data_IF_990262933893
#
_entry.id   IF_990262933893
#
_cell.length_a   1.000
_cell.length_b   1.000
_cell.length_c   1.000
_cell.angle_alpha   90.00
_cell.angle_beta   90.00
_cell.angle_gamma   90.00
#
_symmetry.space_group_name_H-M   'P 1'
#
loop_
_entity.id
_entity.type
_entity.pdbx_description
1 polymer ?
#
# COMPACT_ATOMS: atom_id res chain seq x y z
N UNK A 1 9.15 -0.42 -12.87
CA UNK A 1 9.74 -2.36 -12.75
C UNK A 1 10.08 -2.84 -14.46
N UNK A 2 9.49 -2.46 -15.23
CA UNK A 2 9.16 -3.09 -16.36
C UNK A 2 9.51 -2.52 -17.50
N UNK A 3 9.96 -0.85 -17.02
CA UNK A 3 10.45 0.12 -18.06
C UNK A 3 9.81 1.05 -18.72
N UNK A 4 7.87 0.90 -18.28
CA UNK A 4 7.32 1.33 -19.36
C UNK A 4 6.62 2.75 -18.08
N UNK A 5 6.99 3.94 -18.51
CA UNK A 5 6.71 4.76 -17.80
C UNK A 5 4.94 5.25 -17.48
N UNK A 6 4.47 5.68 -16.79
CA UNK A 6 3.41 5.81 -16.41
C UNK A 6 2.48 6.64 -17.63
N UNK A 7 3.25 7.46 -18.24
CA UNK A 7 2.80 8.68 -20.16
C UNK A 7 2.59 7.25 -20.67
N UNK A 8 2.95 6.49 -20.73
CA UNK A 8 2.51 5.49 -21.95
C UNK A 8 0.97 5.60 -21.81
N UNK A 9 0.92 5.17 -20.53
CA UNK A 9 -0.77 4.72 -20.08
C UNK A 9 -1.28 5.65 -20.87
N UNK A 10 -1.09 6.73 -20.68
CA UNK A 10 -1.57 7.92 -21.24
C UNK A 10 -2.29 8.45 -22.90
N UNK A 11 -1.20 7.46 -23.68
CA UNK A 11 -1.64 7.36 -24.93
C UNK A 11 -1.78 6.31 -25.55
N UNK A 12 -2.54 5.14 -24.83
CA UNK A 12 -2.87 3.81 -25.31
C UNK A 12 -4.03 3.97 -26.13
N UNK A 13 -4.14 3.28 -27.36
CA UNK A 13 -4.86 3.27 -28.28
C UNK A 13 -6.18 2.48 -27.20
N UNK A 14 -7.76 3.07 -28.31
CA UNK A 14 -8.93 2.45 -27.34
C UNK A 14 -8.93 1.16 -27.39
N UNK A 15 -8.47 0.26 -28.15
CA UNK A 15 -8.44 -1.28 -28.61
C UNK A 15 -7.45 -1.75 -27.82
N UNK A 16 -6.42 -1.00 -26.98
CA UNK A 16 -5.75 -1.56 -26.07
C UNK A 16 -6.42 -1.22 -24.50
N UNK A 17 -6.85 -0.37 -24.53
CA UNK A 17 -7.98 0.01 -23.10
C UNK A 17 -8.63 -1.06 -23.24
N UNK A 18 -9.72 -1.03 -24.00
CA UNK A 18 -10.59 -2.01 -24.08
C UNK A 18 -10.14 -3.69 -23.90
N UNK A 19 -8.85 -3.84 -24.21
CA UNK A 19 -7.96 -5.21 -24.05
C UNK A 19 -7.98 -5.43 -22.54
N UNK A 20 -6.93 -4.30 -22.08
CA UNK A 20 -6.86 -4.53 -20.50
C UNK A 20 -7.85 -4.34 -19.50
N UNK A 21 -9.27 -3.64 -20.10
CA UNK A 21 -10.43 -3.70 -19.14
C UNK A 21 -11.16 -5.24 -19.23
N UNK A 22 -10.52 -6.03 -20.28
CA UNK A 22 -11.14 -7.62 -20.24
C UNK A 22 -10.30 -8.07 -19.31
N UNK A 23 -8.93 -7.94 -19.39
CA UNK A 23 -8.03 -8.70 -18.54
C UNK A 23 -8.34 -8.35 -17.32
N UNK A 24 -8.79 -7.00 -16.97
CA UNK A 24 -8.43 -6.36 -15.15
C UNK A 24 -10.15 -7.29 -15.19
N UNK A 25 -11.51 -7.25 -15.31
CA UNK A 25 -12.72 -8.23 -15.56
C UNK A 25 -12.43 -9.63 -14.84
N UNK A 26 -10.89 -10.03 -16.29
CA UNK A 26 -11.17 -11.50 -15.73
C UNK A 26 -9.82 -12.02 -14.72
N UNK A 27 -9.15 -11.10 -14.33
CA UNK A 27 -8.34 -10.91 -12.82
C UNK A 27 -9.01 -11.27 -11.74
N UNK A 28 -10.31 -10.08 -11.73
CA UNK A 28 -11.20 -9.97 -10.57
C UNK A 28 -12.06 -10.99 -10.75
N UNK A 29 -12.62 -11.72 -12.05
CA UNK A 29 -13.51 -12.77 -12.45
C UNK A 29 -12.77 -13.77 -11.39
N UNK A 30 -11.90 -14.36 -11.95
CA UNK A 30 -10.66 -15.39 -11.28
C UNK A 30 -10.34 -15.63 -10.26
N UNK A 31 -9.94 -14.10 -9.60
CA UNK A 31 -9.20 -14.20 -7.86
C UNK A 31 -7.84 -14.17 -8.15
N UNK A 32 -7.20 -14.21 -9.52
CA UNK A 32 -5.66 -14.44 -9.21
C UNK A 32 -4.95 -13.49 -10.15
N UNK A 33 -4.07 -13.14 -9.10
CA UNK A 33 -2.95 -11.84 -9.20
C UNK A 33 -2.24 -12.53 -10.17
N UNK A 34 -1.76 -11.78 -11.32
CA UNK A 34 -0.63 -12.17 -12.13
C UNK A 34 0.43 -12.30 -11.57
N UNK A 35 1.32 -13.37 -11.56
CA UNK A 35 2.38 -13.86 -10.75
C UNK A 35 3.29 -12.22 -11.46
N UNK A 36 3.38 -12.11 -12.84
CA UNK A 36 4.70 -10.89 -12.97
C UNK A 36 4.19 -9.76 -12.63
N UNK A 37 3.47 -9.32 -12.54
CA UNK A 37 2.98 -8.24 -11.61
C UNK A 37 3.24 -8.03 -9.75
N UNK A 38 3.65 -9.37 -9.39
CA UNK A 38 4.08 -9.43 -7.97
C UNK A 38 5.41 -8.80 -7.93
N UNK A 39 5.98 -9.10 -9.23
CA UNK A 39 7.46 -8.72 -8.98
C UNK A 39 7.86 -7.13 -8.18
N UNK A 40 8.39 -7.20 -7.19
CA UNK A 40 8.67 -5.98 -6.59
C UNK A 40 9.97 -5.37 -6.77
N UNK A 41 10.87 -4.53 -7.70
CA UNK A 41 12.32 -3.78 -7.44
C UNK A 41 12.14 -3.11 -6.13
N UNK A 42 12.92 -2.91 -5.72
CA UNK A 42 13.47 -2.35 -4.17
C UNK A 42 14.52 -1.15 -4.95
N UNK A 43 14.39 -0.17 -4.71
CA UNK A 43 15.18 0.54 -4.83
C UNK A 43 15.80 1.68 -3.41
N UNK A 44 16.41 2.59 -3.55
CA UNK A 44 16.51 3.26 -2.19
C UNK A 44 16.48 5.05 -1.94
N UNK A 45 16.11 5.35 -1.19
CA UNK A 45 16.12 6.74 -1.27
C UNK A 45 17.03 7.13 0.08
N UNK A 46 18.06 7.80 -0.53
CA UNK A 46 18.71 8.64 0.87
C UNK A 46 17.62 9.57 1.63
N UNK A 47 17.75 9.08 3.05
CA UNK A 47 17.36 10.03 4.51
C UNK A 47 18.03 11.22 4.20
N UNK A 48 17.79 12.11 4.70
CA UNK A 48 18.38 13.99 4.65
C UNK A 48 18.91 13.18 6.06
N UNK A 49 20.54 13.83 6.43
CA UNK A 49 20.81 14.00 7.54
C UNK A 49 21.49 12.90 8.15
N UNK A 50 21.46 11.98 7.40
CA UNK A 50 22.03 10.46 7.75
C UNK A 50 23.08 10.05 6.88
N UNK A 51 24.17 8.83 7.63
CA UNK A 51 25.19 8.47 7.37
C UNK A 51 24.85 7.27 6.25
N UNK A 52 25.12 8.03 4.55
CA UNK A 52 24.80 6.88 3.49
C UNK A 52 25.70 6.11 3.17
N UNK A 53 26.61 6.11 4.72
CA UNK A 53 27.40 5.12 4.45
C UNK A 53 26.77 3.45 4.92
N UNK A 54 26.30 3.77 5.26
CA UNK A 54 25.07 2.84 6.22
C UNK A 54 23.77 2.50 5.62
N UNK A 55 23.27 0.98 5.55
CA UNK A 55 21.86 0.61 5.20
C UNK A 55 20.93 1.65 5.89
N UNK A 56 20.76 1.75 7.17
CA UNK A 56 19.85 2.73 7.76
C UNK A 56 20.42 3.87 7.27
N UNK A 57 20.79 4.68 6.64
CA UNK A 57 20.78 5.65 5.56
C UNK A 57 20.05 5.79 4.49
N UNK A 58 19.33 5.21 4.24
CA UNK A 58 18.67 4.78 3.07
C UNK A 58 17.05 4.52 3.31
N UNK A 59 15.90 4.66 2.81
CA UNK A 59 14.63 4.07 2.78
C UNK A 59 14.92 3.28 1.44
N UNK A 60 14.28 1.85 1.89
CA UNK A 60 14.08 0.65 0.45
C UNK A 60 12.79 1.38 0.32
N UNK A 61 12.33 1.07 -1.09
CA UNK A 61 10.87 1.74 -1.29
C UNK A 61 10.89 0.42 -2.80
N UNK A 62 9.37 -0.51 -2.94
CA UNK A 62 9.54 -1.39 -3.67
C UNK A 62 8.69 -0.73 -4.73
N UNK A 63 8.84 -0.93 -6.05
CA UNK A 63 7.96 -0.45 -7.35
C UNK A 63 7.53 -1.82 -8.40
N UNK A 64 6.46 -1.71 -8.15
CA UNK A 64 5.71 -2.61 -8.90
C UNK A 64 5.48 -1.89 -10.33
N UNK A 65 4.95 -3.07 -11.49
CA UNK A 65 5.04 -2.83 -12.63
C UNK A 65 3.92 -1.50 -12.17
N UNK A 66 4.15 -1.09 -13.87
CA UNK A 66 2.98 0.08 -14.40
C UNK A 66 1.33 -0.45 -14.29
N UNK A 67 1.28 -1.23 -14.74
CA UNK A 67 -0.36 -1.96 -14.82
C UNK A 67 -0.18 -2.67 -13.45
N UNK A 68 0.42 -3.23 -12.71
CA UNK A 68 0.27 -3.27 -11.42
C UNK A 68 -0.45 -2.96 -10.75
N UNK A 69 -0.12 -1.23 -9.96
CA UNK A 69 -0.48 -0.44 -9.59
C UNK A 69 -1.49 0.66 -10.31
N UNK A 70 -1.85 0.30 -11.50
CA UNK A 70 -3.41 0.66 -12.04
C UNK A 70 -4.52 -0.54 -11.30
N UNK A 71 -4.40 -1.46 -11.65
CA UNK A 71 -5.03 -2.32 -10.99
C UNK A 71 -5.21 -2.66 -9.44
N UNK A 72 -3.88 -1.77 -8.80
CA UNK A 72 -4.39 -2.26 -7.31
C UNK A 72 -5.27 -0.80 -7.48
N UNK A 73 -5.01 0.24 -7.63
CA UNK A 73 -5.90 1.29 -7.77
C UNK A 73 -7.43 0.88 -7.90
N UNK A 74 -7.58 0.12 -8.92
CA UNK A 74 -8.97 -0.06 -9.20
C UNK A 74 -9.32 -1.20 -7.86
N UNK A 75 -8.78 -2.24 -7.82
CA UNK A 75 -9.21 -3.58 -6.57
C UNK A 75 -9.19 -2.75 -5.42
N UNK A 76 -8.60 -1.54 -5.34
CA UNK A 76 -8.81 -0.68 -3.87
C UNK A 76 -10.64 0.21 -4.12
N UNK A 77 -10.61 0.73 -5.10
CA UNK A 77 -11.97 1.16 -5.41
C UNK A 77 -13.28 0.15 -5.15
N UNK A 78 -12.78 -1.20 -5.75
CA UNK A 78 -13.89 -2.39 -5.36
C UNK A 78 -13.80 -2.90 -3.64
N UNK A 79 -12.86 -2.70 -2.69
CA UNK A 79 -12.39 -3.18 -1.08
C UNK A 79 -13.07 -1.73 -0.89
N UNK A 80 -12.49 -0.67 -1.11
CA UNK A 80 -13.40 0.79 -0.21
C UNK A 80 -14.34 0.70 0.38
N UNK A 81 -15.73 -0.12 -0.27
CA UNK A 81 -16.94 0.27 0.17
C UNK A 81 -17.26 -0.48 1.33
N UNK A 82 -16.17 -1.51 1.31
CA UNK A 82 -16.81 -2.52 2.62
C UNK A 82 -15.44 -2.45 3.65
N UNK A 83 -14.74 -1.48 3.51
CA UNK A 83 -13.70 -1.38 4.13
C UNK A 83 -13.89 0.29 4.85
N UNK A 84 -14.95 0.97 5.69
CA UNK A 84 -15.35 2.27 5.83
C UNK A 84 -14.20 2.59 6.82
N UNK A 85 -13.24 3.70 6.68
CA UNK A 85 -12.00 4.12 7.82
C UNK A 85 -13.10 4.47 9.43
N UNK A 86 -12.44 4.74 10.38
CA UNK A 86 -12.88 5.10 11.75
C UNK A 86 -12.69 6.50 11.06
N UNK A 87 -13.35 7.57 11.92
CA UNK A 87 -13.30 8.78 12.35
C UNK A 87 -12.03 9.31 12.90
N UNK A 88 -11.60 8.23 13.50
CA UNK A 88 -10.40 8.56 14.16
C UNK A 88 -8.93 8.97 13.07
N UNK A 89 -9.25 7.67 11.57
CA UNK A 89 -8.35 7.75 11.08
C UNK A 89 -8.14 9.09 10.33
N UNK A 90 -6.81 9.82 10.11
CA UNK A 90 -6.32 10.76 9.12
C UNK A 90 -5.63 10.33 8.12
N UNK A 91 -4.92 9.50 8.46
CA UNK A 91 -3.93 9.00 7.26
C UNK A 91 -4.52 7.99 6.15
N UNK A 92 -4.67 8.04 4.84
CA UNK A 92 -4.55 7.58 3.82
C UNK A 92 -6.35 7.60 3.65
N UNK A 93 -6.93 8.70 4.35
CA UNK A 93 -8.28 9.35 3.36
C UNK A 93 -7.88 10.45 2.80
N UNK A 94 -9.23 10.64 1.88
CA UNK A 94 -9.30 11.58 1.10
C UNK A 94 -9.54 13.39 2.34
N UNK A 95 -8.95 14.53 1.81
CA UNK A 95 -9.19 15.38 2.48
C UNK A 95 -8.85 15.66 4.02
N UNK A 96 -8.42 14.38 4.35
CA UNK A 96 -7.69 14.66 6.03
C UNK A 96 -6.62 14.67 5.77
N UNK A 97 -5.36 15.33 6.95
CA UNK A 97 -4.40 15.87 6.42
C UNK A 97 -3.81 15.62 8.21
N UNK A 98 -2.27 15.35 8.46
CA UNK A 98 -1.94 15.28 9.55
C UNK A 98 -1.60 16.55 10.65
N UNK A 99 -2.29 17.65 9.77
CA UNK A 99 -2.23 19.03 10.82
C UNK A 99 -3.86 18.93 10.85
N UNK A 100 -4.76 18.27 10.86
CA UNK A 100 -6.37 18.41 11.15
C UNK A 100 -5.90 17.53 12.29
N UNK A 101 -5.21 16.40 12.11
CA UNK A 101 -5.21 15.22 13.40
C UNK A 101 -4.61 16.18 14.85
N UNK A 102 -3.18 16.97 14.02
CA UNK A 102 -2.87 17.70 15.05
C UNK A 102 -3.94 18.53 16.33
N UNK A 103 -4.10 19.47 14.97
CA UNK A 103 -5.59 20.24 15.36
C UNK A 103 -6.59 19.58 16.30
N UNK A 104 -6.80 18.82 15.77
CA UNK A 104 -8.08 18.01 16.79
C UNK A 104 -7.14 17.29 18.68
N UNK A 105 -6.01 17.20 18.16
CA UNK A 105 -5.18 16.71 19.79
C UNK A 105 -5.09 17.98 20.06
N UNK A 106 -4.57 19.04 19.85
CA UNK A 106 -4.79 20.40 20.75
C UNK A 106 -5.34 20.60 21.09
N UNK A 107 -7.29 20.79 20.36
CA UNK A 107 -8.46 21.05 20.96
C UNK A 107 -8.80 20.41 22.15
N UNK A 108 -8.48 19.18 21.87
CA UNK A 108 -8.82 18.16 22.76
C UNK A 108 -7.58 18.52 24.73
N UNK A 109 -6.91 18.55 24.51
CA UNK A 109 -5.83 18.96 25.28
C UNK A 109 -6.03 20.79 25.81
N UNK A 110 -6.82 21.59 25.54
CA UNK A 110 -7.59 22.95 25.28
C UNK A 110 -8.69 22.82 26.23
N UNK A 111 -9.17 21.93 25.97
CA UNK A 111 -10.82 21.65 26.62
C UNK A 111 -10.77 21.18 27.72
N UNK A 112 -9.24 20.10 28.26
CA UNK A 112 -8.96 19.11 29.11
C UNK A 112 -8.54 20.76 30.18
N UNK A 113 -7.45 21.27 29.39
CA UNK A 113 -7.40 22.10 29.92
C UNK A 113 -8.20 23.49 30.85
N UNK A 114 -8.60 23.80 30.08
CA UNK A 114 -9.91 24.77 30.52
C UNK A 114 -11.03 24.05 31.77
N UNK A 115 -10.99 22.50 31.43
CA UNK A 115 -11.96 22.38 32.78
C UNK A 115 -10.67 21.54 34.32
N UNK A 116 -9.57 22.31 34.04
CA UNK A 116 -8.33 22.39 35.19
C UNK A 116 -8.31 20.61 35.24
N UNK A 117 -8.54 20.09 34.13
CA UNK A 117 -8.05 18.41 34.22
C UNK A 117 -7.15 18.29 33.75
N UNK A 118 -6.25 17.13 34.23
CA UNK A 118 -4.88 16.40 34.19
C UNK A 118 -4.89 15.63 32.74
N UNK A 119 -4.27 15.76 31.81
CA UNK A 119 -4.33 15.00 30.17
C UNK A 119 -3.05 14.50 29.88
N UNK A 120 -3.15 13.42 29.89
CA UNK A 120 -2.27 12.19 29.27
C UNK A 120 -1.64 11.63 28.11
N UNK A 121 -0.59 11.56 27.23
CA UNK A 121 -1.08 11.11 26.06
C UNK A 121 0.01 9.94 25.27
N UNK A 122 -0.50 8.84 25.21
CA UNK A 122 0.40 7.44 24.66
C UNK A 122 0.52 7.48 23.16
N UNK A 123 1.35 7.66 23.06
CA UNK A 123 2.15 7.58 21.45
C UNK A 123 2.50 5.93 20.83
N UNK A 124 2.02 5.50 20.07
CA UNK A 124 2.47 4.06 19.66
C UNK A 124 2.82 4.11 18.52
N UNK A 125 4.24 3.25 18.22
CA UNK A 125 4.90 3.58 17.00
C UNK A 125 4.85 1.77 16.95
N UNK A 126 4.63 1.47 15.45
CA UNK A 126 4.88 0.29 15.27
C UNK A 126 6.13 -0.13 14.30
N UNK A 127 6.92 -0.42 15.08
CA UNK A 127 8.42 -1.03 13.64
C UNK A 127 7.64 -1.55 12.50
N UNK A 128 8.17 -1.42 11.31
CA UNK A 128 7.94 -2.31 10.39
C UNK A 128 6.38 -2.46 9.93
N UNK A 129 5.36 -1.71 10.34
CA UNK A 129 3.91 -1.88 10.15
C UNK A 129 3.82 -2.71 9.03
N UNK A 130 4.20 -2.11 7.31
CA UNK A 130 3.84 -3.07 6.77
C UNK A 130 4.49 -4.91 6.39
N UNK A 131 5.52 -4.97 7.07
CA UNK A 131 6.42 -5.93 6.49
C UNK A 131 5.59 -6.77 7.72
N UNK A 132 5.54 -6.39 9.14
CA UNK A 132 4.60 -7.42 10.10
C UNK A 132 3.24 -7.37 9.84
N UNK A 133 2.85 -7.32 9.33
CA UNK A 133 1.50 -7.83 9.03
C UNK A 133 1.13 -8.98 8.93
N UNK A 134 0.10 -9.90 9.70
CA UNK A 134 -0.15 -11.09 9.71
C UNK A 134 -0.96 -11.59 8.88
N UNK A 135 -0.84 -12.20 7.79
CA UNK A 135 -1.65 -12.30 6.46
C UNK A 135 -2.67 -12.52 6.14
N UNK A 136 -2.70 -13.93 7.60
CA UNK A 136 -3.96 -15.10 7.62
C UNK A 136 -5.06 -13.93 8.03
N UNK A 137 -4.70 -13.45 9.65
CA UNK A 137 -5.71 -12.34 10.04
C UNK A 137 -6.16 -11.12 9.40
N UNK A 138 -5.29 -10.73 8.15
CA UNK A 138 -6.25 -9.47 7.20
C UNK A 138 -7.17 -10.50 6.25
N UNK A 139 -6.96 -11.28 5.88
CA UNK A 139 -7.88 -12.18 4.89
C UNK A 139 -8.81 -12.47 6.07
N UNK A 140 -8.99 -12.79 7.27
CA UNK A 140 -9.62 -12.80 8.42
C UNK A 140 -10.83 -11.92 8.52
N UNK A 141 -10.10 -10.98 8.53
CA UNK A 141 -10.73 -9.46 8.60
C UNK A 141 -11.65 -9.02 7.56
N UNK A 142 -10.82 -9.16 6.74
CA UNK A 142 -11.69 -9.50 4.91
C UNK A 142 -12.92 -9.87 5.20
N UNK A 143 -13.12 -11.23 5.39
CA UNK A 143 -14.01 -11.97 5.47
C UNK A 143 -15.32 -11.44 6.10
N UNK A 144 -14.86 -11.38 7.46
CA UNK A 144 -15.82 -10.34 8.67
C UNK A 144 -16.28 -9.28 8.20
N UNK A 145 -15.27 -8.42 7.52
CA UNK A 145 -15.97 -7.29 6.82
C UNK A 145 -17.29 -7.61 5.89
N UNK A 146 -17.59 -8.55 5.56
CA UNK A 146 -18.35 -9.10 4.22
C UNK A 146 -17.96 -8.52 2.91
N UNK A 147 -16.69 -8.41 2.73
CA UNK A 147 -15.90 -8.47 1.37
C UNK A 147 -16.06 -9.90 0.41
N UNK A 148 -16.54 -9.50 -1.17
CA UNK A 148 -16.67 -10.65 -1.57
C UNK A 148 -15.99 -11.48 -1.90
N UNK A 149 -16.09 -12.69 -1.73
CA UNK A 149 -15.19 -14.07 -1.79
C UNK A 149 -14.21 -13.99 -2.74
N UNK A 150 -14.56 -13.25 -4.13
CA UNK A 150 -13.91 -13.02 -5.54
C UNK A 150 -12.69 -12.04 -5.32
N UNK A 151 -12.97 -11.06 -4.10
CA UNK A 151 -11.78 -9.94 -3.66
C UNK A 151 -11.18 -10.39 -2.79
N UNK A 152 -11.43 -11.10 -1.52
CA UNK A 152 -10.50 -11.60 -0.80
C UNK A 152 -9.35 -12.45 -1.42
N UNK A 153 -10.11 -13.63 -1.98
CA UNK A 153 -9.02 -14.14 -3.14
C UNK A 153 -7.88 -13.41 -3.74
N UNK A 154 -8.77 -12.70 -4.20
CA UNK A 154 -7.56 -11.34 -5.06
C UNK A 154 -6.50 -10.84 -4.13
N UNK A 155 -7.16 -10.84 -3.05
CA UNK A 155 -5.96 -10.09 -2.22
C UNK A 155 -5.21 -11.10 -1.77
N UNK A 156 -5.51 -12.53 -1.38
CA UNK A 156 -4.87 -13.64 -0.75
C UNK A 156 -3.51 -13.76 -2.19
N UNK A 157 -4.14 -13.74 -2.98
CA UNK A 157 -3.43 -14.29 -4.32
C UNK A 157 -2.44 -13.09 -4.92
N UNK A 158 -2.53 -12.00 -4.30
CA UNK A 158 -1.71 -10.82 -4.13
C UNK A 158 -0.42 -10.97 -3.20
N UNK A 159 -0.75 -11.30 -1.99
CA UNK A 159 0.00 -11.48 -0.90
C UNK A 159 1.05 -13.01 -0.72
N UNK A 160 0.60 -13.64 -1.55
CA UNK A 160 1.08 -15.11 -2.07
C UNK A 160 2.13 -14.81 -2.94
N UNK A 161 3.12 -15.67 -2.93
CA UNK A 161 4.47 -15.75 -3.87
C UNK A 161 4.85 -14.96 -4.32
N UNK A 162 5.27 -14.04 -3.63
CA UNK A 162 5.35 -12.52 -3.85
C UNK A 162 6.99 -12.50 -3.99
N UNK A 163 8.02 -12.06 -4.81
CA UNK A 163 8.99 -11.92 -5.07
C UNK A 163 9.88 -10.35 -5.32
N UNK A 164 10.96 -10.39 -5.38
CA UNK A 164 11.56 -9.18 -5.18
C UNK A 164 12.92 -9.35 -6.35
N UNK A 165 13.55 -8.27 -6.40
CA UNK A 165 15.09 -7.79 -6.61
C UNK A 165 15.69 -6.52 -6.22
N UNK A 166 16.82 -6.59 -6.11
CA UNK A 166 17.12 -5.20 -5.31
C UNK A 166 17.66 -4.29 -6.48
N UNK A 167 17.59 -3.34 -7.12
CA UNK A 167 18.42 -2.18 -8.16
C UNK A 167 18.96 -1.26 -7.42
N UNK A 168 20.67 -1.37 -7.74
CA UNK A 168 21.32 -0.02 -7.02
C UNK A 168 22.11 0.15 -8.32
N UNK A 169 22.39 1.62 -8.67
CA UNK A 169 23.20 2.16 -9.53
C UNK A 169 22.64 1.47 -11.24
N UNK A 170 21.15 0.94 -11.43
CA UNK A 170 21.29 0.32 -12.63
C UNK A 170 21.47 -1.24 -12.93
N UNK A 171 21.93 -2.10 -11.70
CA UNK A 171 22.24 -3.33 -11.70
C UNK A 171 21.18 -4.13 -10.59
N UNK A 172 21.05 -5.09 -11.19
CA UNK A 172 19.85 -6.23 -10.35
C UNK A 172 20.17 -7.16 -10.19
N UNK A 173 19.86 -7.37 -8.44
CA UNK A 173 20.22 -8.74 -7.92
C UNK A 173 19.43 -9.33 -8.42
N UNK A 174 19.46 -11.06 -7.89
CA UNK A 174 18.85 -12.17 -8.31
C UNK A 174 17.87 -11.42 -7.62
N UNK A 175 16.44 -12.43 -8.39
CA UNK A 175 14.97 -12.67 -7.49
C UNK A 175 15.12 -13.25 -6.21
N UNK A 176 14.49 -12.95 -5.46
CA UNK A 176 14.28 -13.35 -4.17
C UNK A 176 13.12 -13.25 -3.53
N UNK A 177 12.26 -14.83 -2.99
CA UNK A 177 10.77 -14.60 -2.15
C UNK A 177 10.72 -13.43 -1.45
N UNK A 178 9.66 -13.07 -1.08
CA UNK A 178 9.26 -12.28 0.34
C UNK A 178 8.88 -12.96 1.25
N UNK A 179 9.76 -13.35 2.49
CA UNK A 179 9.47 -14.20 3.50
C UNK A 179 8.33 -13.39 4.40
N UNK A 180 7.10 -13.21 4.46
CA UNK A 180 6.48 -12.57 5.58
C UNK A 180 7.02 -13.21 7.05
#
# INVERSE_FOLDING_TARGET
>A
ADGIHNSALRHLPFRTVAALTRLFNGIVRTGHFPTTWKLGIITTIPKPHKNLRRAEGYRPITLLSTLSKVFELLLLKHLSPYLPPREEQFRFRSHLSTTLQLVRVINHLSVAAHKKESSVAVFLDMEKAFDSVWHEGLLCKLIRANVPPPLVRLVASFLSGRTFRVRVNGVFSNERPITA
#
